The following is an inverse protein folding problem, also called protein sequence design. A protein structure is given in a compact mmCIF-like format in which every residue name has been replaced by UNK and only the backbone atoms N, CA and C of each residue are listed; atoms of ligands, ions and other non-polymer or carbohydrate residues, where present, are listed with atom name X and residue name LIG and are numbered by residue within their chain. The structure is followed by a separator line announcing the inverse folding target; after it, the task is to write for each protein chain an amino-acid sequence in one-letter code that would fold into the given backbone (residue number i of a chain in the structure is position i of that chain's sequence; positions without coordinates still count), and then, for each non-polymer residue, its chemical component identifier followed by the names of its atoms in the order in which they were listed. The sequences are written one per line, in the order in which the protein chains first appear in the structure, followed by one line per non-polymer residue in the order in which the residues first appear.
data_IF_964473384183
#
_entry.id   IF_964473384183
#
_cell.length_a   1.000
_cell.length_b   1.000
_cell.length_c   1.000
_cell.angle_alpha   90.00
_cell.angle_beta   90.00
_cell.angle_gamma   90.00
#
_symmetry.space_group_name_H-M   'P 1'
#
loop_
_entity.id
_entity.type
_entity.pdbx_description
1 polymer ?
#
# COMPACT_ATOMS: atom_id res chain seq x y z
N UNK A 1 -7.04 4.22 -27.67
CA UNK A 1 -5.44 3.95 -26.87
C UNK A 1 -5.91 3.47 -25.45
N UNK A 2 -6.56 1.77 -25.60
CA UNK A 2 -6.55 0.94 -23.78
C UNK A 2 -5.29 1.68 -22.91
N UNK A 3 -5.85 2.93 -22.14
CA UNK A 3 -5.12 2.89 -20.72
C UNK A 3 -4.91 1.61 -19.68
N UNK A 4 -3.52 1.53 -20.04
CA UNK A 4 -3.12 -0.12 -19.36
C UNK A 4 -3.37 0.18 -17.80
N UNK A 5 -3.71 -0.91 -16.87
CA UNK A 5 -4.56 -0.51 -15.57
C UNK A 5 -3.66 -0.24 -14.82
N UNK A 6 -1.97 -0.43 -14.82
CA UNK A 6 -1.18 0.96 -13.74
C UNK A 6 -1.32 2.30 -14.02
N UNK A 7 -1.46 2.67 -15.67
CA UNK A 7 -1.99 4.55 -16.01
C UNK A 7 -3.44 4.71 -15.38
N UNK A 8 -4.32 3.78 -14.90
CA UNK A 8 -5.32 3.81 -14.59
C UNK A 8 -5.53 3.96 -12.87
N UNK A 9 -4.68 3.14 -12.51
CA UNK A 9 -4.09 2.66 -11.06
C UNK A 9 -3.40 4.41 -10.45
N UNK A 10 -2.39 4.45 -11.16
CA UNK A 10 -1.30 5.75 -11.13
C UNK A 10 -2.14 7.00 -11.02
N UNK A 11 -3.26 7.06 -11.84
CA UNK A 11 -3.95 8.27 -11.99
C UNK A 11 -4.99 8.84 -10.99
N UNK A 12 -5.63 7.37 -10.63
CA UNK A 12 -6.56 7.51 -9.47
C UNK A 12 -5.58 8.24 -8.09
N UNK A 13 -4.34 7.59 -7.99
CA UNK A 13 -3.57 7.66 -6.71
C UNK A 13 -3.32 8.89 -6.64
N UNK A 14 -2.62 9.66 -8.00
CA UNK A 14 -2.14 11.04 -7.84
C UNK A 14 -2.47 12.11 -6.89
N UNK A 15 -3.87 11.96 -6.78
CA UNK A 15 -4.25 13.57 -5.55
C UNK A 15 -4.34 12.72 -4.14
N UNK A 16 -3.77 11.44 -4.08
CA UNK A 16 -3.96 10.97 -2.40
C UNK A 16 -2.71 10.56 -2.40
N UNK A 17 -1.61 10.66 -3.12
CA UNK A 17 -0.14 9.67 -2.16
C UNK A 17 0.79 10.34 -2.94
N UNK A 18 2.05 10.91 -2.16
CA UNK A 18 3.50 11.41 -2.94
C UNK A 18 4.39 10.14 -4.14
N UNK A 19 4.01 9.04 -3.61
CA UNK A 19 4.61 8.03 -4.01
C UNK A 19 3.99 6.91 -3.99
N UNK A 20 3.92 6.19 -5.33
CA UNK A 20 3.83 5.10 -6.09
C UNK A 20 4.28 4.05 -6.37
N UNK A 21 5.22 2.81 -6.29
CA UNK A 21 5.62 1.83 -6.51
C UNK A 21 4.90 0.83 -7.09
N UNK A 22 4.92 -0.22 -8.17
CA UNK A 22 4.81 -1.25 -8.88
C UNK A 22 6.43 -2.55 -8.44
N UNK A 23 6.30 -3.11 -7.72
CA UNK A 23 7.27 -4.36 -7.66
C UNK A 23 6.33 -5.37 -8.03
N UNK A 24 6.85 -7.00 -8.65
CA UNK A 24 6.55 -8.52 -9.16
C UNK A 24 6.72 -8.43 -7.48
N UNK A 25 6.15 -9.98 -7.44
CA UNK A 25 5.72 -10.67 -5.73
C UNK A 25 7.94 -11.05 -5.80
N UNK A 26 7.97 -11.76 -7.23
CA UNK A 26 9.55 -12.50 -7.06
C UNK A 26 10.49 -11.54 -6.68
N UNK A 27 10.31 -10.08 -5.82
CA UNK A 27 11.50 -9.41 -5.69
C UNK A 27 11.31 -9.38 -3.92
N UNK A 28 10.46 -10.43 -3.28
CA UNK A 28 10.63 -10.48 -2.30
C UNK A 28 10.66 -12.27 -1.98
N UNK A 29 11.27 -12.96 -2.36
CA UNK A 29 11.71 -14.45 -2.59
C UNK A 29 12.85 -14.53 -1.39
N UNK A 30 13.24 -13.92 -1.22
CA UNK A 30 14.57 -13.70 0.24
C UNK A 30 13.82 -13.31 1.09
N UNK A 31 12.12 -12.47 1.14
CA UNK A 31 11.64 -12.06 2.31
C UNK A 31 11.40 -13.22 3.32
N UNK A 32 11.93 -12.65 4.52
CA UNK A 32 11.36 -14.13 5.87
C UNK A 32 9.73 -14.58 5.39
N UNK A 33 9.71 -16.01 5.83
CA UNK A 33 8.64 -16.71 5.35
C UNK A 33 7.40 -16.11 5.26
N UNK A 34 7.05 -15.96 6.69
CA UNK A 34 5.94 -15.17 7.39
C UNK A 34 5.44 -13.87 6.84
N UNK A 35 6.32 -13.06 5.73
CA UNK A 35 5.98 -11.77 5.29
C UNK A 35 5.83 -11.99 4.11
N UNK A 36 6.03 -12.84 3.73
CA UNK A 36 6.55 -13.40 1.79
C UNK A 36 4.61 -12.57 1.15
N UNK A 37 4.43 -11.71 0.18
CA UNK A 37 3.22 -11.35 -0.11
C UNK A 37 2.39 -12.84 -0.87
N UNK A 38 2.48 -13.37 -1.15
CA UNK A 38 2.01 -14.45 -1.66
C UNK A 38 1.45 -15.48 -0.43
N UNK A 39 1.83 -15.36 0.93
CA UNK A 39 1.15 -16.11 2.27
C UNK A 39 -0.02 -14.77 3.03
N UNK A 40 -0.07 -13.71 2.00
CA UNK A 40 -0.69 -12.97 2.59
C UNK A 40 -2.16 -12.66 1.58
N UNK A 41 -1.92 -13.13 0.23
CA UNK A 41 -2.53 -13.14 -0.81
C UNK A 41 -2.17 -13.78 -1.43
N UNK A 42 -3.01 -15.12 -1.43
CA UNK A 42 -2.48 -16.64 -2.11
C UNK A 42 -2.56 -16.36 -3.92
N UNK A 43 -1.40 -16.69 -4.72
CA UNK A 43 -1.27 -16.38 -6.22
C UNK A 43 -1.27 -14.96 -6.72
N UNK A 44 -0.63 -14.16 -5.44
CA UNK A 44 -0.03 -12.56 -5.98
C UNK A 44 0.93 -12.28 -6.71
N UNK A 45 0.58 -11.85 -7.77
CA UNK A 45 1.92 -11.40 -8.97
C UNK A 45 2.68 -10.03 -9.08
N UNK A 46 1.76 -9.24 -8.06
CA UNK A 46 2.61 -8.44 -8.04
C UNK A 46 1.98 -7.23 -6.85
N UNK A 47 2.56 -6.06 -6.57
CA UNK A 47 2.46 -5.62 -5.02
C UNK A 47 2.80 -4.10 -5.21
N UNK A 48 1.60 -3.31 -5.10
CA UNK A 48 1.40 -1.98 -5.29
C UNK A 48 1.95 -1.17 -3.94
N UNK A 49 2.54 -0.68 -3.63
CA UNK A 49 3.11 0.11 -2.37
C UNK A 49 2.72 2.04 -2.94
N UNK A 50 2.46 2.27 -1.86
CA UNK A 50 1.81 3.84 -1.82
C UNK A 50 2.55 4.36 -0.61
N UNK A 51 3.27 5.84 -0.55
CA UNK A 51 3.90 6.43 0.02
C UNK A 51 3.19 7.80 0.37
N UNK A 52 2.83 7.97 1.64
CA UNK A 52 2.84 9.44 1.91
C UNK A 52 3.59 10.23 2.71
N UNK A 53 3.83 11.90 2.88
CA UNK A 53 4.99 13.05 3.09
C UNK A 53 4.48 12.68 5.00
N UNK A 54 5.27 12.25 5.34
CA UNK A 54 5.20 12.51 6.99
C UNK A 54 6.04 13.81 7.54
N UNK A 55 5.10 14.58 8.56
CA UNK A 55 5.33 16.07 8.74
C UNK A 55 7.20 15.80 9.71
N UNK A 56 8.09 16.43 9.62
CA UNK A 56 9.51 16.23 10.26
C UNK A 56 9.16 16.83 12.05
N UNK A 57 8.28 17.52 12.24
CA UNK A 57 8.03 17.82 13.09
C UNK A 57 7.15 16.79 14.07
N UNK A 58 6.38 16.24 13.86
CA UNK A 58 6.46 14.76 14.20
C UNK A 58 7.45 13.82 14.35
N UNK A 59 8.48 13.59 13.81
CA UNK A 59 9.79 12.90 14.38
C UNK A 59 10.49 13.59 15.33
N UNK A 60 10.61 14.95 15.60
CA UNK A 60 11.05 15.54 16.66
C UNK A 60 11.07 16.30 17.72
N UNK A 61 9.62 16.14 17.73
CA UNK A 61 9.14 16.57 19.09
C UNK A 61 9.56 16.09 20.47
N UNK A 62 10.19 17.17 21.10
CA UNK A 62 11.23 17.02 22.38
C UNK A 62 10.88 16.09 23.23
N UNK A 63 9.51 16.37 24.00
CA UNK A 63 9.64 15.78 25.15
C UNK A 63 7.95 14.87 25.49
N UNK A 64 7.65 14.69 24.10
CA UNK A 64 6.01 13.66 24.06
C UNK A 64 6.63 12.14 23.45
N UNK A 65 7.70 11.67 23.74
CA UNK A 65 8.56 10.78 22.84
C UNK A 65 7.89 9.89 22.16
N UNK A 66 6.40 9.06 22.82
CA UNK A 66 6.27 8.13 22.82
C UNK A 66 4.63 7.95 22.15
N UNK A 67 3.91 9.02 23.40
CA UNK A 67 2.53 9.12 22.73
C UNK A 67 2.45 9.98 21.53
N UNK A 68 3.13 11.44 21.18
CA UNK A 68 2.73 11.88 20.26
C UNK A 68 3.28 11.37 18.75
N UNK A 69 4.40 10.42 19.10
CA UNK A 69 4.45 10.23 17.51
C UNK A 69 3.88 8.72 17.23
N UNK A 70 3.39 8.29 18.44
CA UNK A 70 2.18 6.86 18.18
C UNK A 70 1.22 7.32 17.83
N UNK A 71 0.47 8.48 18.30
CA UNK A 71 -0.66 9.27 17.91
C UNK A 71 -0.56 9.98 16.18
N UNK A 72 -0.06 10.17 16.41
CA UNK A 72 0.60 10.61 14.68
C UNK A 72 0.49 9.50 13.91
N UNK A 73 1.49 8.45 14.12
CA UNK A 73 1.58 7.23 13.51
C UNK A 73 -0.13 6.96 13.70
N UNK A 74 -0.95 6.71 14.08
CA UNK A 74 -2.40 6.24 13.58
C UNK A 74 -2.95 7.45 12.70
N UNK A 75 -2.75 8.62 12.89
CA UNK A 75 -3.66 9.24 11.84
C UNK A 75 -3.07 9.06 10.59
N UNK A 76 -1.03 9.00 10.33
CA UNK A 76 -0.72 8.71 9.20
C UNK A 76 -1.53 7.20 8.46
N UNK A 77 -1.71 6.06 9.48
CA UNK A 77 -1.59 4.79 9.33
C UNK A 77 -3.02 4.97 8.47
N UNK A 78 -4.50 5.38 9.45
CA UNK A 78 -5.74 5.77 8.92
C UNK A 78 -5.88 6.16 7.62
N UNK A 79 -4.68 7.07 7.40
CA UNK A 79 -4.95 7.84 5.94
C UNK A 79 -4.42 6.82 4.69
N UNK A 80 -3.48 5.90 4.86
CA UNK A 80 -3.10 5.16 4.25
C UNK A 80 -4.27 3.61 3.96
N UNK A 81 -4.75 3.30 5.06
CA UNK A 81 -5.71 2.36 5.14
C UNK A 81 -6.93 2.71 4.03
N UNK A 82 -7.30 4.21 4.70
CA UNK A 82 -8.55 4.93 3.17
C UNK A 82 -8.03 4.99 2.37
N UNK A 83 -6.63 5.06 1.90
CA UNK A 83 -6.63 5.21 0.43
C UNK A 83 -6.35 3.73 -0.41
N UNK A 84 -5.84 2.99 0.49
CA UNK A 84 -5.77 1.66 0.26
C UNK A 84 -6.57 0.94 -0.16
N UNK A 85 -7.56 0.77 1.14
CA UNK A 85 -9.26 0.49 0.89
C UNK A 85 -9.92 0.94 -0.83
N UNK A 86 -10.12 2.43 -0.77
CA UNK A 86 -10.45 3.28 -2.18
C UNK A 86 -9.59 2.48 -3.52
N UNK A 87 -8.49 2.06 -3.38
CA UNK A 87 -7.24 1.22 -3.75
C UNK A 87 -8.37 0.53 -4.65
N UNK A 88 -8.53 -0.75 -3.48
CA UNK A 88 -9.10 -1.90 -4.10
C UNK A 88 -10.36 -2.00 -4.51
N UNK A 89 -11.44 -1.35 -4.23
CA UNK A 89 -12.56 -1.13 -4.67
C UNK A 89 -12.30 -0.40 -6.34
N UNK A 90 -11.55 0.55 -6.67
CA UNK A 90 -11.23 0.62 -7.63
C UNK A 90 -10.95 -0.49 -8.93
N UNK A 91 -9.56 -0.86 -8.36
CA UNK A 91 -9.56 -1.97 -9.19
C UNK A 91 -10.80 -3.38 -9.26
N UNK A 92 -10.84 -3.78 -8.39
CA UNK A 92 -12.38 -4.66 -8.31
C UNK A 92 -13.30 -4.05 -9.22
N UNK A 93 -14.03 -2.83 -8.95
CA UNK A 93 -14.78 -2.41 -9.95
C UNK A 93 -14.20 -2.47 -11.26
N UNK A 94 -13.24 -2.41 -11.70
CA UNK A 94 -12.35 -2.42 -13.31
C UNK A 94 -11.93 -3.98 -13.65
N UNK A 95 -11.94 -4.49 -12.50
CA UNK A 95 -11.72 -5.88 -12.82
C UNK A 95 -11.76 -7.14 -12.20
N UNK A 96 -12.71 -7.84 -12.80
CA UNK A 96 -12.87 -9.60 -11.77
C UNK A 96 -11.61 -10.15 -11.16
N UNK A 97 -10.94 -9.51 -10.46
CA UNK A 97 -9.71 -10.05 -9.79
C UNK A 97 -9.64 -9.52 -8.31
N UNK A 98 -9.88 -10.22 -7.61
CA UNK A 98 -9.28 -10.69 -5.64
C UNK A 98 -8.49 -9.88 -5.55
N UNK A 99 -8.38 -8.94 -4.70
CA UNK A 99 -7.77 -8.41 -3.86
C UNK A 99 -7.47 -8.40 -2.39
N UNK A 100 -6.47 -8.56 -1.78
CA UNK A 100 -6.56 -8.32 -0.20
C UNK A 100 -5.24 -7.25 0.44
N UNK A 101 -5.95 -6.54 1.04
CA UNK A 101 -5.19 -5.50 1.79
C UNK A 101 -4.37 -5.73 2.91
N UNK A 102 -3.41 -5.05 2.85
CA UNK A 102 -2.36 -5.34 3.91
C UNK A 102 -2.06 -3.83 4.52
N UNK A 103 -2.72 -3.69 5.87
CA UNK A 103 -1.61 -2.36 6.22
C UNK A 103 0.21 -3.18 7.09
N UNK A 104 0.71 -2.76 6.22
CA UNK A 104 1.91 -2.94 6.90
C UNK A 104 2.71 -2.17 8.02
N UNK A 105 2.37 -2.60 9.26
CA UNK A 105 2.74 -1.29 10.21
C UNK A 105 4.43 -0.86 10.13
N UNK A 106 5.37 -1.05 9.53
CA UNK A 106 6.49 -0.08 9.22
C UNK A 106 6.58 0.65 7.56
N UNK A 107 6.23 1.85 7.54
CA UNK A 107 6.57 2.62 6.48
C UNK A 107 5.86 2.61 4.87
N UNK A 108 5.30 1.46 4.38
CA UNK A 108 5.04 0.61 3.26
C UNK A 108 4.03 0.20 2.86
N UNK A 109 2.78 0.27 2.47
CA UNK A 109 1.44 -0.46 2.06
C UNK A 109 2.34 -1.38 1.02
N UNK A 110 1.11 -2.22 1.19
CA UNK A 110 1.42 -3.30 0.30
C UNK A 110 0.12 -4.34 -0.40
N UNK A 111 -0.30 -3.78 -1.64
CA UNK A 111 -1.42 -4.53 -2.27
C UNK A 111 -0.53 -5.21 -3.46
N UNK A 112 -1.59 -6.81 -3.22
CA UNK A 112 -1.27 -8.19 -3.77
C UNK A 112 -2.17 -8.09 -5.21
N UNK A 113 -1.73 -8.00 -6.00
CA UNK A 113 -2.79 -8.34 -7.36
C UNK A 113 -2.58 -9.96 -7.87
N UNK A 114 -3.27 -10.52 -7.73
CA UNK A 114 -3.91 -11.64 -8.58
C UNK A 114 -4.39 -11.61 -9.94
N UNK A 115 -3.87 -13.03 -10.45
CA UNK A 115 -4.78 -12.68 -12.24
C UNK A 115 -5.45 -14.32 -12.11
N UNK A 116 -6.91 -14.18 -12.19
CA UNK A 116 -7.27 -15.59 -12.24
C UNK A 116 -7.63 -15.48 -13.77
N UNK A 117 -6.97 -16.65 -14.82
CA UNK A 117 -7.59 -17.29 -15.13
C UNK A 117 -8.93 -18.44 -14.90
#
# INVERSE_FOLDING_TARGET
MATTLKQAIKKFLRPQVEAVGFAPVSRFDDAPEKHHPARVCKDAKAVIVIGIPVPQGMLHSPDYNLYGVHRTYHSAYTKLDHVALALSNFIEAKASIWRCLFPATRRWFFMSLNHGE
#
